data_IF_479694807455
#
_entry.id   IF_479694807455
#
_cell.length_a   1.000
_cell.length_b   1.000
_cell.length_c   1.000
_cell.angle_alpha   90.00
_cell.angle_beta   90.00
_cell.angle_gamma   90.00
#
_symmetry.space_group_name_H-M   'P 1'
#
loop_
_entity.id
_entity.type
_entity.pdbx_description
1 polymer ?
#
# COMPACT_ATOMS: atom_id res chain seq x y z
N UNK A 1 1.68 -42.75 -29.48
CA UNK A 1 1.85 -42.86 -28.51
C UNK A 1 3.12 -41.68 -27.88
N UNK A 2 2.18 -40.20 -27.36
CA UNK A 2 2.98 -39.04 -27.37
C UNK A 2 3.79 -39.69 -25.79
N UNK A 3 4.99 -39.79 -26.05
CA UNK A 3 5.69 -39.94 -24.21
C UNK A 3 5.36 -38.43 -23.71
N UNK A 4 4.22 -38.28 -23.00
CA UNK A 4 4.33 -37.08 -22.06
C UNK A 4 5.34 -36.83 -20.90
N UNK A 5 6.60 -36.32 -21.25
CA UNK A 5 7.76 -36.29 -20.11
C UNK A 5 7.05 -35.40 -19.23
N UNK A 6 6.73 -36.13 -18.14
CA UNK A 6 6.20 -35.41 -17.22
C UNK A 6 7.59 -34.49 -16.68
N UNK A 7 7.47 -33.26 -16.64
CA UNK A 7 7.57 -31.93 -16.11
C UNK A 7 8.19 -32.07 -14.87
N UNK A 8 9.67 -32.30 -14.08
CA UNK A 8 9.67 -32.00 -12.85
C UNK A 8 9.63 -30.72 -12.81
N UNK A 9 9.54 -30.11 -11.37
CA UNK A 9 10.39 -28.92 -10.68
C UNK A 9 11.60 -29.29 -10.38
N UNK A 10 12.15 -27.71 -10.64
CA UNK A 10 13.54 -27.78 -9.90
C UNK A 10 13.48 -26.65 -9.02
N UNK A 11 14.52 -27.05 -8.05
CA UNK A 11 14.64 -25.77 -7.05
C UNK A 11 15.80 -24.98 -8.14
N UNK A 12 15.08 -23.48 -7.64
CA UNK A 12 15.83 -22.76 -8.12
C UNK A 12 17.44 -22.19 -7.55
N UNK A 13 17.27 -22.69 -6.40
CA UNK A 13 18.75 -22.44 -5.92
C UNK A 13 19.73 -23.57 -5.82
N UNK A 14 19.21 -25.09 -6.18
CA UNK A 14 20.54 -26.06 -7.07
C UNK A 14 20.71 -25.79 -8.54
N UNK A 15 20.42 -24.94 -9.07
CA UNK A 15 20.62 -24.82 -10.04
C UNK A 15 22.11 -23.66 -10.33
N UNK A 16 22.74 -24.03 -10.69
CA UNK A 16 24.34 -23.80 -11.02
C UNK A 16 24.50 -22.48 -12.15
N UNK A 17 24.18 -23.28 -13.18
CA UNK A 17 24.42 -22.15 -14.43
C UNK A 17 23.35 -22.33 -15.29
N UNK A 18 22.52 -21.12 -15.57
CA UNK A 18 21.85 -20.66 -16.65
C UNK A 18 22.40 -19.91 -17.80
N UNK A 19 22.11 -20.82 -18.99
CA UNK A 19 22.46 -19.97 -20.34
C UNK A 19 21.22 -20.22 -21.15
N UNK A 20 21.00 -18.03 -21.60
CA UNK A 20 19.89 -18.36 -22.36
C UNK A 20 20.68 -17.56 -23.60
N UNK A 21 19.84 -17.66 -24.88
CA UNK A 21 19.80 -17.39 -26.13
C UNK A 21 19.04 -16.47 -27.15
N UNK A 22 19.19 -15.65 -27.48
CA UNK A 22 18.75 -14.20 -28.37
C UNK A 22 17.22 -14.72 -29.01
N UNK A 23 17.67 -16.10 -29.94
CA UNK A 23 16.21 -16.55 -30.28
C UNK A 23 15.35 -17.54 -30.07
N UNK A 24 15.61 -17.95 -28.46
CA UNK A 24 14.76 -18.77 -28.09
C UNK A 24 13.83 -18.49 -26.75
N UNK A 25 13.06 -19.38 -26.45
CA UNK A 25 11.58 -18.92 -26.14
C UNK A 25 11.97 -19.53 -24.53
N UNK A 26 11.26 -19.01 -23.35
CA UNK A 26 11.33 -20.11 -22.34
C UNK A 26 10.07 -20.81 -22.46
N UNK A 27 10.48 -22.18 -21.99
CA UNK A 27 9.00 -23.08 -21.41
C UNK A 27 8.20 -22.52 -20.41
N UNK A 28 7.01 -23.28 -20.57
CA UNK A 28 6.24 -22.65 -19.77
C UNK A 28 5.11 -24.09 -19.52
N UNK A 29 4.47 -23.87 -18.53
CA UNK A 29 3.69 -25.14 -17.86
C UNK A 29 2.50 -24.03 -17.89
N UNK A 30 2.18 -23.09 -17.82
CA UNK A 30 0.83 -21.97 -18.20
C UNK A 30 0.59 -21.62 -19.77
N UNK A 31 1.20 -21.60 -20.53
CA UNK A 31 1.33 -21.83 -21.51
C UNK A 31 1.40 -20.38 -22.60
N UNK A 32 2.50 -19.25 -21.43
CA UNK A 32 2.92 -17.91 -21.92
C UNK A 32 4.39 -18.26 -22.27
N UNK A 33 4.99 -17.83 -23.14
CA UNK A 33 6.43 -18.26 -23.49
C UNK A 33 7.13 -17.16 -23.94
N UNK A 34 8.38 -16.28 -23.39
CA UNK A 34 8.54 -15.17 -23.28
C UNK A 34 10.61 -15.21 -23.55
N UNK A 35 10.66 -14.15 -24.58
CA UNK A 35 12.11 -14.03 -24.65
C UNK A 35 13.32 -14.72 -23.45
N UNK A 36 14.10 -15.74 -23.91
CA UNK A 36 15.34 -15.73 -22.82
C UNK A 36 15.91 -14.78 -22.48
N UNK A 37 16.22 -13.67 -23.78
CA UNK A 37 17.08 -12.87 -23.61
C UNK A 37 16.62 -11.51 -23.65
N UNK A 38 16.28 -10.29 -22.87
CA UNK A 38 15.17 -9.14 -22.65
C UNK A 38 16.04 -8.13 -22.18
N UNK A 39 16.27 -7.45 -23.43
CA UNK A 39 17.13 -5.81 -23.08
C UNK A 39 16.40 -4.78 -23.38
N UNK A 40 16.57 -3.74 -22.31
CA UNK A 40 15.74 -2.63 -21.84
C UNK A 40 16.14 -1.56 -23.02
N UNK A 41 15.23 -0.69 -23.45
CA UNK A 41 15.35 0.73 -24.99
C UNK A 41 16.70 1.00 -24.67
N UNK A 42 17.85 1.12 -25.53
CA UNK A 42 19.32 1.68 -25.73
C UNK A 42 20.37 0.91 -25.07
N UNK A 43 19.89 -0.62 -25.21
CA UNK A 43 21.05 -1.35 -24.44
C UNK A 43 21.22 -2.42 -25.52
N UNK A 44 22.66 -2.63 -26.45
CA UNK A 44 23.42 -3.31 -27.24
C UNK A 44 22.35 -4.66 -27.43
N UNK A 45 22.28 -5.23 -28.26
CA UNK A 45 21.86 -6.88 -28.28
C UNK A 45 22.61 -7.59 -27.92
N UNK A 46 22.20 -9.27 -27.39
CA UNK A 46 24.12 -10.17 -27.23
C UNK A 46 23.09 -11.58 -27.50
N UNK A 47 23.73 -12.17 -28.34
CA UNK A 47 23.37 -13.48 -28.87
C UNK A 47 23.17 -14.36 -28.03
N UNK A 48 24.22 -14.27 -26.85
CA UNK A 48 23.81 -15.57 -25.68
C UNK A 48 24.42 -14.73 -24.15
N UNK A 49 23.93 -15.31 -23.03
CA UNK A 49 24.69 -14.91 -21.61
C UNK A 49 24.87 -16.07 -20.88
N UNK A 50 25.53 -16.44 -20.41
CA UNK A 50 25.56 -17.50 -18.95
C UNK A 50 25.62 -16.71 -17.48
N UNK A 51 24.67 -17.25 -16.95
CA UNK A 51 24.83 -16.72 -15.58
C UNK A 51 25.01 -17.73 -14.42
N UNK A 52 25.98 -17.57 -13.13
CA UNK A 52 26.45 -18.57 -12.53
C UNK A 52 25.83 -18.31 -11.61
N UNK A 53 24.99 -19.09 -10.50
CA UNK A 53 25.06 -18.89 -9.09
C UNK A 53 26.40 -18.50 -8.26
N UNK A 54 26.01 -17.39 -7.66
CA UNK A 54 27.42 -16.28 -7.07
C UNK A 54 27.08 -16.80 -5.86
N UNK A 55 25.53 -17.49 -5.01
CA UNK A 55 25.60 -17.48 -3.56
C UNK A 55 23.85 -17.37 -3.28
N UNK A 56 23.22 -17.08 -2.17
CA UNK A 56 22.09 -16.95 -1.96
C UNK A 56 22.53 -15.39 -0.64
N UNK A 57 21.51 -14.69 -0.68
CA UNK A 57 21.81 -13.37 0.00
C UNK A 57 20.89 -13.48 1.28
N UNK A 58 19.58 -14.36 1.35
CA UNK A 58 19.09 -15.01 2.29
C UNK A 58 17.26 -14.59 1.76
N UNK A 59 17.23 -14.19 0.70
CA UNK A 59 15.68 -13.92 -0.31
C UNK A 59 16.15 -14.22 -1.65
N UNK A 60 17.31 -13.86 -2.42
CA UNK A 60 17.22 -14.80 -3.76
C UNK A 60 18.92 -14.79 -3.82
N UNK A 61 19.20 -15.80 -5.52
CA UNK A 61 20.42 -16.27 -5.98
C UNK A 61 20.95 -15.10 -6.16
N UNK A 62 21.67 -14.67 -5.85
CA UNK A 62 22.92 -13.68 -6.66
C UNK A 62 23.90 -14.33 -7.87
N UNK A 63 23.10 -14.00 -9.00
CA UNK A 63 23.38 -14.52 -10.50
C UNK A 63 24.48 -13.39 -11.07
N UNK A 64 25.52 -14.44 -11.47
CA UNK A 64 26.93 -13.69 -11.99
C UNK A 64 26.85 -13.93 -13.91
N UNK A 65 26.77 -12.98 -14.19
CA UNK A 65 26.35 -12.55 -16.02
C UNK A 65 27.59 -12.65 -16.94
N UNK A 66 27.84 -13.23 -17.94
CA UNK A 66 28.40 -12.52 -18.78
C UNK A 66 28.25 -13.13 -20.29
N UNK A 67 29.35 -12.48 -21.17
CA UNK A 67 28.53 -12.89 -22.63
C UNK A 67 29.88 -12.33 -23.04
N UNK A 68 30.53 -13.11 -24.61
CA UNK A 68 31.00 -13.09 -25.59
C UNK A 68 30.72 -11.72 -26.20
N UNK A 69 29.41 -11.06 -26.38
CA UNK A 69 29.38 -9.73 -26.87
C UNK A 69 29.78 -9.03 -26.76
N UNK A 70 30.12 -8.22 -25.00
CA UNK A 70 30.24 -7.26 -24.57
C UNK A 70 31.85 -6.86 -24.90
N UNK A 71 31.75 -5.54 -25.68
CA UNK A 71 32.98 -5.14 -25.84
C UNK A 71 33.88 -4.63 -24.87
N UNK A 72 35.35 -4.22 -25.10
CA UNK A 72 35.89 -3.41 -23.84
C UNK A 72 35.34 -2.81 -23.45
N UNK A 73 35.30 -2.19 -21.95
CA UNK A 73 34.48 -1.14 -21.25
C UNK A 73 33.22 -1.47 -21.06
N UNK A 74 32.43 -2.21 -21.75
CA UNK A 74 30.60 -3.07 -21.42
C UNK A 74 30.85 -3.36 -20.44
N UNK A 75 29.67 -3.69 -19.42
CA UNK A 75 29.32 -4.45 -18.50
C UNK A 75 27.70 -4.72 -18.52
N UNK A 76 27.20 -5.82 -17.47
CA UNK A 76 25.84 -5.29 -17.38
C UNK A 76 25.76 -4.50 -16.26
N UNK A 77 24.79 -3.39 -16.65
CA UNK A 77 24.73 -2.20 -15.49
C UNK A 77 23.20 -3.39 -14.45
N UNK A 78 22.32 -3.76 -15.04
CA UNK A 78 21.64 -4.71 -14.13
C UNK A 78 21.69 -6.65 -14.83
N UNK A 79 21.42 -7.27 -14.24
CA UNK A 79 20.94 -8.54 -15.14
C UNK A 79 20.38 -9.20 -14.22
N UNK A 80 19.06 -9.65 -14.15
CA UNK A 80 17.96 -10.41 -13.63
C UNK A 80 16.78 -11.47 -13.85
N UNK A 81 17.44 -12.76 -13.11
CA UNK A 81 16.83 -14.11 -13.87
C UNK A 81 15.57 -13.87 -13.14
N UNK A 82 14.59 -14.25 -14.05
CA UNK A 82 13.09 -14.07 -13.78
C UNK A 82 13.01 -15.62 -14.66
N UNK A 83 12.06 -16.68 -13.69
CA UNK A 83 11.48 -17.62 -13.95
C UNK A 83 10.08 -17.70 -13.71
N UNK A 84 9.53 -19.31 -14.43
CA UNK A 84 8.33 -19.72 -13.72
C UNK A 84 8.00 -20.14 -12.88
N UNK A 85 7.41 -19.86 -11.20
CA UNK A 85 7.43 -20.69 -10.36
C UNK A 85 6.43 -22.18 -10.44
N UNK A 86 6.85 -23.27 -10.07
CA UNK A 86 5.41 -24.43 -9.94
C UNK A 86 4.44 -24.27 -9.68
N UNK A 87 4.35 -23.68 -9.00
CA UNK A 87 2.99 -23.71 -8.50
C UNK A 87 2.22 -22.16 -8.89
N UNK A 88 3.34 -21.15 -8.39
CA UNK A 88 2.70 -19.70 -8.46
C UNK A 88 4.08 -18.74 -8.23
N UNK A 89 3.71 -17.47 -8.39
CA UNK A 89 4.89 -16.70 -8.27
C UNK A 89 5.83 -16.66 -7.03
N UNK A 90 6.90 -16.71 -6.71
CA UNK A 90 7.14 -16.71 -5.50
C UNK A 90 7.72 -18.02 -5.26
N UNK A 91 7.84 -18.90 -5.30
CA UNK A 91 8.04 -20.48 -5.64
C UNK A 91 9.78 -20.42 -5.74
N UNK A 92 10.26 -21.20 -4.74
CA UNK A 92 11.84 -21.99 -4.70
C UNK A 92 11.69 -22.66 -5.90
N UNK A 93 10.48 -23.87 -6.42
CA UNK A 93 10.84 -24.64 -7.45
C UNK A 93 9.84 -24.13 -8.67
N UNK A 94 10.68 -24.36 -9.85
CA UNK A 94 10.24 -23.51 -10.97
C UNK A 94 10.14 -24.63 -12.11
N UNK A 95 9.52 -24.10 -13.25
CA UNK A 95 9.39 -24.60 -14.29
C UNK A 95 10.92 -25.04 -15.03
N UNK A 96 11.83 -26.22 -15.46
CA UNK A 96 12.37 -26.28 -15.93
C UNK A 96 12.64 -25.54 -17.47
N UNK A 97 13.56 -24.75 -17.67
CA UNK A 97 13.62 -23.98 -18.66
C UNK A 97 12.70 -22.75 -18.93
N UNK A 98 12.19 -22.49 -18.03
CA UNK A 98 11.12 -21.20 -17.73
C UNK A 98 12.05 -19.86 -17.77
N UNK A 99 13.35 -20.36 -17.66
CA UNK A 99 14.06 -18.46 -17.17
C UNK A 99 14.41 -17.64 -17.91
N UNK A 100 14.21 -16.14 -17.90
CA UNK A 100 14.36 -15.24 -18.65
C UNK A 100 15.38 -13.90 -18.37
N UNK A 101 16.41 -13.83 -18.52
CA UNK A 101 17.27 -12.77 -18.45
C UNK A 101 16.72 -11.83 -19.03
N UNK A 102 16.79 -10.37 -17.79
CA UNK A 102 16.42 -8.76 -18.23
C UNK A 102 17.68 -8.49 -17.70
N UNK A 103 18.11 -7.17 -18.95
CA UNK A 103 19.09 -6.95 -18.83
C UNK A 103 19.34 -5.45 -19.36
N UNK A 104 20.55 -5.05 -18.90
CA UNK A 104 20.72 -3.30 -18.99
C UNK A 104 22.17 -3.51 -19.19
N UNK A 105 22.89 -2.96 -20.50
CA UNK A 105 24.68 -3.20 -20.62
C UNK A 105 25.10 -1.42 -20.03
N UNK A 106 25.86 -1.53 -19.64
CA UNK A 106 26.53 -0.23 -19.55
C UNK A 106 27.79 0.30 -20.57
N UNK A 107 28.27 1.23 -20.93
CA UNK A 107 29.81 0.98 -21.44
C UNK A 107 30.71 2.25 -20.36
N UNK A 108 31.40 1.66 -19.62
CA UNK A 108 32.27 2.50 -18.65
C UNK A 108 33.31 2.77 -19.72
N UNK A 109 33.25 3.74 -20.20
CA UNK A 109 34.03 5.00 -20.80
C UNK A 109 35.41 4.85 -19.54
N UNK A 110 36.65 4.24 -19.82
CA UNK A 110 37.72 4.32 -19.19
C UNK A 110 38.44 5.97 -19.02
N UNK A 111 37.80 6.64 -17.98
CA UNK A 111 38.05 7.74 -17.15
C UNK A 111 39.26 7.21 -16.24
N UNK A 112 39.81 7.08 -15.85
CA UNK A 112 40.60 6.40 -14.80
C UNK A 112 40.05 6.94 -13.45
N UNK A 113 39.46 5.94 -12.73
CA UNK A 113 38.79 6.31 -11.19
C UNK A 113 39.15 4.78 -10.65
N UNK A 114 39.56 4.99 -9.43
CA UNK A 114 39.62 3.31 -8.47
C UNK A 114 39.04 2.66 -8.60
N UNK A 115 39.21 1.30 -8.32
CA UNK A 115 38.09 0.45 -8.37
C UNK A 115 37.46 0.44 -7.10
N UNK A 116 36.84 1.00 -6.53
CA UNK A 116 35.98 1.12 -5.19
C UNK A 116 34.83 0.07 -5.04
N UNK A 117 35.08 -1.42 -4.36
CA UNK A 117 34.34 -2.31 -3.73
C UNK A 117 33.13 -1.91 -3.52
N UNK A 118 32.05 -2.90 -3.64
CA UNK A 118 31.01 -2.77 -3.62
C UNK A 118 30.31 -2.11 -2.26
N UNK A 119 30.32 -0.90 -1.85
CA UNK A 119 29.46 -0.53 -0.91
C UNK A 119 27.75 -0.28 -1.13
N UNK A 120 27.23 -1.48 -0.35
CA UNK A 120 25.67 -0.84 -0.30
C UNK A 120 24.81 0.00 -0.33
N UNK A 121 25.10 1.22 -0.94
CA UNK A 121 24.63 2.34 -1.06
C UNK A 121 23.28 2.87 -0.59
N UNK A 122 22.72 2.44 0.61
CA UNK A 122 21.25 3.11 0.59
C UNK A 122 20.88 4.12 -0.23
N UNK A 123 19.69 4.30 -0.87
CA UNK A 123 19.56 5.33 -1.74
C UNK A 123 19.03 6.51 -0.79
N UNK A 124 19.85 7.50 -0.65
CA UNK A 124 20.01 8.62 -0.35
C UNK A 124 20.43 9.66 -1.34
N UNK A 125 19.17 10.54 -1.89
CA UNK A 125 18.71 11.78 -2.49
C UNK A 125 20.23 11.97 -3.53
N UNK A 126 19.58 11.78 -4.36
CA UNK A 126 20.47 12.95 -6.15
C UNK A 126 19.51 14.02 -5.97
N UNK A 127 19.48 15.12 -5.39
CA UNK A 127 19.04 16.06 -5.65
C UNK A 127 18.84 16.95 -6.80
N UNK A 128 18.05 16.29 -7.58
CA UNK A 128 17.13 17.19 -8.96
C UNK A 128 16.12 17.33 -8.71
N UNK A 129 16.04 18.31 -7.84
CA UNK A 129 14.36 18.62 -8.02
C UNK A 129 13.71 19.42 -9.28
N UNK A 130 12.93 18.26 -10.12
CA UNK A 130 12.24 18.71 -10.73
C UNK A 130 11.09 20.31 -10.80
N UNK A 131 10.33 20.43 -11.49
CA UNK A 131 9.78 21.77 -11.39
C UNK A 131 8.24 20.82 -10.94
N UNK A 132 8.33 19.68 -11.50
CA UNK A 132 7.14 18.78 -11.16
C UNK A 132 6.67 18.30 -9.89
N UNK A 133 8.59 17.75 -9.12
CA UNK A 133 8.70 17.47 -7.73
C UNK A 133 8.37 18.76 -6.50
N UNK A 134 8.42 19.88 -7.21
CA UNK A 134 7.96 20.96 -6.53
C UNK A 134 6.78 21.29 -6.34
N UNK A 135 5.72 21.45 -7.85
CA UNK A 135 4.49 21.33 -7.91
C UNK A 135 3.59 20.35 -7.18
N UNK A 136 3.99 19.08 -7.51
CA UNK A 136 3.32 18.20 -6.54
C UNK A 136 3.65 18.14 -4.92
N UNK A 137 4.40 18.36 -4.49
CA UNK A 137 5.02 18.79 -2.84
C UNK A 137 3.72 20.18 -2.89
N UNK A 138 3.42 21.12 -2.89
CA UNK A 138 2.19 22.45 -3.34
C UNK A 138 1.37 21.62 -3.13
N UNK A 139 0.88 20.47 -4.00
CA UNK A 139 -0.42 20.09 -4.37
C UNK A 139 -0.93 19.67 -3.25
N UNK A 140 -0.02 18.48 -2.77
CA UNK A 140 0.06 17.75 -1.81
C UNK A 140 -0.17 18.30 -0.34
N UNK A 141 0.48 19.56 -0.27
CA UNK A 141 0.25 20.59 0.71
C UNK A 141 -0.80 20.77 1.21
N UNK A 142 -1.36 21.87 -0.33
CA UNK A 142 -2.91 22.22 -0.30
C UNK A 142 -3.86 20.93 0.17
N UNK A 143 -3.71 20.08 -0.16
CA UNK A 143 -5.01 18.67 0.11
C UNK A 143 -4.72 18.25 1.22
N UNK A 144 -3.61 18.46 2.27
CA UNK A 144 -3.49 18.39 3.66
C UNK A 144 -4.10 19.66 4.48
N UNK A 145 -3.91 20.55 3.82
CA UNK A 145 -4.18 22.20 4.06
C UNK A 145 -6.08 22.30 3.87
N UNK A 146 -6.74 21.72 2.94
CA UNK A 146 -8.06 21.98 2.87
C UNK A 146 -8.69 20.36 3.86
N UNK A 147 -7.62 19.30 3.99
CA UNK A 147 -7.87 18.29 5.08
C UNK A 147 -8.30 18.83 6.53
N UNK A 148 -7.32 19.32 6.91
CA UNK A 148 -6.78 19.95 8.37
C UNK A 148 -8.12 21.10 7.98
N UNK A 149 -8.28 21.88 6.94
CA UNK A 149 -9.52 23.27 7.56
C UNK A 149 -10.88 22.29 8.18
N UNK A 150 -11.05 20.96 7.04
CA UNK A 150 -12.29 20.71 7.15
C UNK A 150 -12.61 20.17 8.46
N UNK A 151 -11.13 19.07 9.10
CA UNK A 151 -11.08 18.87 10.50
C UNK A 151 -11.45 19.59 11.42
N UNK A 152 -10.56 20.82 11.44
CA UNK A 152 -10.86 22.38 12.34
C UNK A 152 -12.53 22.70 12.19
N UNK A 153 -12.67 22.59 11.10
CA UNK A 153 -14.23 22.97 10.68
C UNK A 153 -15.82 22.11 11.74
N UNK A 154 -14.80 20.52 11.24
CA UNK A 154 -15.84 19.62 11.98
C UNK A 154 -15.54 19.90 13.51
N UNK A 155 -14.41 19.85 14.25
CA UNK A 155 -13.99 20.00 15.37
C UNK A 155 -14.50 21.45 16.17
N UNK A 156 -14.88 22.37 15.26
CA UNK A 156 -15.49 23.45 15.71
C UNK A 156 -17.10 23.66 15.37
N UNK A 157 -17.15 22.63 14.76
CA UNK A 157 -18.88 22.41 14.78
C UNK A 157 -19.10 21.24 15.88
N UNK A 158 -18.35 20.35 16.43
CA UNK A 158 -18.76 19.68 17.38
C UNK A 158 -18.68 20.48 18.71
N UNK A 159 -17.60 21.49 19.10
CA UNK A 159 -17.30 22.37 20.17
C UNK A 159 -18.75 23.54 20.37
N UNK A 160 -19.33 23.54 19.32
CA UNK A 160 -20.59 24.36 19.12
C UNK A 160 -21.85 23.89 19.56
N UNK A 161 -21.71 22.54 19.18
CA UNK A 161 -22.69 21.42 19.51
C UNK A 161 -22.41 20.90 20.59
N UNK A 162 -21.64 21.33 21.72
CA UNK A 162 -21.63 20.69 23.30
C UNK A 162 -22.52 21.41 24.03
N UNK A 163 -23.52 20.22 24.54
CA UNK A 163 -24.45 20.60 25.37
C UNK A 163 -23.96 21.36 26.88
N UNK A 164 -24.64 22.51 26.53
CA UNK A 164 -23.94 23.32 27.52
C UNK A 164 -25.08 22.70 28.82
N UNK A 165 -24.27 21.54 29.86
CA UNK A 165 -24.56 21.69 30.83
C UNK A 165 -24.99 22.30 31.75
N UNK A 166 -26.02 23.16 31.91
CA UNK A 166 -26.14 23.88 32.86
C UNK A 166 -26.60 23.12 34.31
N UNK A 167 -25.92 22.89 35.38
CA UNK A 167 -25.57 22.15 36.28
C UNK A 167 -26.44 22.63 37.77
N UNK A 168 -27.04 23.96 37.08
CA UNK A 168 -27.87 24.46 38.52
C UNK A 168 -29.49 23.74 38.76
N UNK A 169 -29.71 23.50 39.75
CA UNK A 169 -30.99 22.75 39.55
C UNK A 169 -32.01 23.84 40.01
N UNK A 170 -33.17 23.81 39.59
CA UNK A 170 -34.32 25.19 39.09
C UNK A 170 -35.23 24.89 40.68
N UNK A 171 -35.17 23.86 41.33
CA UNK A 171 -35.49 23.73 42.66
C UNK A 171 -35.68 22.80 43.33
N UNK A 172 -35.29 22.67 44.63
CA UNK A 172 -35.31 21.74 45.85
C UNK A 172 -36.56 21.04 46.40
N UNK A 173 -36.75 20.17 46.42
CA UNK A 173 -38.10 19.57 47.09
C UNK A 173 -37.53 18.17 48.53
N UNK A 174 -38.07 18.56 49.55
CA UNK A 174 -37.93 17.67 50.31
C UNK A 174 -38.75 16.32 50.54
N UNK A 175 -37.94 15.09 50.62
CA UNK A 175 -38.68 14.01 50.13
C UNK A 175 -38.20 12.89 51.81
N UNK A 176 -39.02 12.14 52.69
CA UNK A 176 -37.82 11.82 53.76
C UNK A 176 -36.84 12.72 54.69
N UNK A 177 -37.23 13.71 55.07
CA UNK A 177 -36.30 14.60 55.55
C UNK A 177 -35.49 15.04 55.10
N UNK A 178 -34.90 14.59 53.66
CA UNK A 178 -33.62 15.00 52.90
C UNK A 178 -33.87 15.78 51.58
N UNK A 179 -33.01 16.66 50.82
CA UNK A 179 -33.35 17.75 50.02
C UNK A 179 -32.94 16.87 49.26
N UNK A 180 -33.97 17.07 47.69
CA UNK A 180 -33.17 16.43 46.66
C UNK A 180 -33.29 17.33 45.61
N UNK A 181 -32.39 17.43 44.49
CA UNK A 181 -32.10 17.96 43.44
C UNK A 181 -32.90 17.97 42.21
N UNK A 182 -33.67 18.79 42.09
CA UNK A 182 -34.91 18.17 40.68
C UNK A 182 -33.98 19.46 39.15
N UNK A 183 -34.53 19.12 38.47
CA UNK A 183 -33.97 19.33 37.01
C UNK A 183 -35.19 19.25 36.03
N UNK A 184 -35.80 20.52 35.71
CA UNK A 184 -36.97 20.67 35.29
C UNK A 184 -35.86 20.98 33.09
N UNK A 185 -36.84 20.26 32.30
CA UNK A 185 -36.31 20.34 30.59
C UNK A 185 -35.05 20.05 30.14
N UNK A 186 -34.76 18.36 30.22
CA UNK A 186 -33.52 17.96 30.00
C UNK A 186 -33.81 17.11 28.68
N UNK A 187 -34.28 17.66 27.49
CA UNK A 187 -34.51 16.60 26.08
C UNK A 187 -32.80 15.54 26.41
N UNK A 188 -33.60 14.23 26.09
CA UNK A 188 -32.35 13.55 26.06
C UNK A 188 -32.51 12.99 24.48
N UNK A 189 -31.40 12.58 23.39
CA UNK A 189 -31.59 12.06 22.13
C UNK A 189 -30.74 10.84 22.72
N UNK A 190 -31.93 9.67 22.31
CA UNK A 190 -31.40 8.30 22.26
C UNK A 190 -31.17 7.60 21.18
N UNK A 191 -30.27 7.12 20.66
CA UNK A 191 -29.85 6.99 19.12
C UNK A 191 -30.05 6.32 18.18
N UNK A 192 -31.41 5.86 18.14
CA UNK A 192 -31.98 5.31 17.55
C UNK A 192 -33.58 6.07 17.17
N UNK A 193 -33.28 7.46 16.83
CA UNK A 193 -34.50 8.71 16.56
C UNK A 193 -36.15 8.28 16.79
N UNK A 194 -35.96 8.18 18.52
CA UNK A 194 -37.14 7.96 19.58
C UNK A 194 -37.06 8.97 20.32
N UNK A 195 -37.54 10.42 21.28
CA UNK A 195 -37.63 11.46 21.96
C UNK A 195 -38.57 11.08 22.92
N UNK A 196 -37.57 10.75 24.53
CA UNK A 196 -38.56 10.79 25.71
C UNK A 196 -38.59 12.01 26.00
N UNK A 197 -39.94 12.57 26.77
CA UNK A 197 -39.99 13.56 27.49
C UNK A 197 -40.77 13.09 29.25
N UNK A 198 -39.94 13.45 30.07
CA UNK A 198 -40.42 13.73 31.35
C UNK A 198 -40.50 14.79 32.09
N UNK A 199 -42.16 14.47 32.01
CA UNK A 199 -42.78 16.11 32.99
C UNK A 199 -43.68 15.48 34.12
N UNK A 200 -43.29 16.28 34.96
CA UNK A 200 -44.21 16.18 36.34
C UNK A 200 -45.21 17.15 36.14
N UNK A 201 -46.74 15.97 36.60
CA UNK A 201 -47.94 16.92 37.11
C UNK A 201 -48.39 16.15 37.96
N UNK A 202 -48.58 17.22 39.22
CA UNK A 202 -49.29 16.71 40.24
C UNK A 202 -48.10 16.02 41.61
N UNK A 203 -46.97 15.74 41.14
CA UNK A 203 -45.92 15.16 41.96
C UNK A 203 -45.84 13.93 41.55
N UNK A 204 -46.65 13.57 39.95
CA UNK A 204 -46.02 12.14 39.69
C UNK A 204 -45.49 12.36 38.41
N UNK A 205 -44.35 11.63 38.31
CA UNK A 205 -43.08 11.94 36.81
C UNK A 205 -43.88 10.24 36.13
N UNK A 206 -44.40 11.09 34.46
CA UNK A 206 -44.64 10.54 33.52
C UNK A 206 -43.95 10.58 32.51
N UNK A 207 -43.47 9.60 31.62
CA UNK A 207 -42.75 9.48 30.70
C UNK A 207 -43.21 9.00 29.48
N UNK A 208 -43.26 10.29 28.14
CA UNK A 208 -44.21 9.53 26.74
C UNK A 208 -43.11 9.52 26.04
N UNK A 209 -42.72 8.44 24.92
CA UNK A 209 -42.11 8.67 23.52
C UNK A 209 -42.90 8.83 22.63
N UNK A 210 -42.61 9.30 21.89
CA UNK A 210 -42.53 10.13 20.62
C UNK A 210 -41.49 9.44 19.68
N UNK A 211 -42.18 9.64 18.12
CA UNK A 211 -41.25 9.29 17.39
C UNK A 211 -40.92 10.82 16.77
N UNK A 212 -39.73 10.80 15.98
CA UNK A 212 -39.58 12.24 14.79
C UNK A 212 -40.08 12.29 14.11
N UNK A 213 -40.90 11.70 13.12
CA UNK A 213 -42.05 11.92 12.25
C UNK A 213 -43.52 12.90 13.11
N UNK A 214 -43.75 12.54 14.33
CA UNK A 214 -45.09 13.07 14.92
C UNK A 214 -44.79 14.58 15.80
N UNK A 215 -43.35 14.78 15.87
CA UNK A 215 -43.11 16.17 16.32
C UNK A 215 -42.51 17.11 15.59
N UNK A 216 -42.45 16.56 14.14
CA UNK A 216 -41.63 17.26 12.64
C UNK A 216 -43.33 17.58 12.46
N UNK A 217 -43.78 16.57 12.05
CA UNK A 217 -45.62 17.48 12.21
C UNK A 217 -46.19 18.18 12.59
N UNK A 218 -46.02 18.56 14.02
CA UNK A 218 -46.46 19.42 14.66
C UNK A 218 -45.59 20.68 14.49
N UNK A 219 -44.26 20.94 14.70
CA UNK A 219 -44.00 22.25 14.21
C UNK A 219 -43.79 22.80 12.82
N UNK A 220 -44.50 22.48 11.95
CA UNK A 220 -44.23 22.75 10.45
C UNK A 220 -45.77 22.98 10.28
N UNK A 221 -46.44 23.09 11.29
CA UNK A 221 -48.04 23.86 11.10
C UNK A 221 -47.81 25.25 12.07
N UNK A 222 -47.28 26.12 11.35
CA UNK A 222 -47.38 27.18 11.21
C UNK A 222 -47.47 28.45 10.37
#
# INVERSE_FOLDING_TARGET
>A
MLILLQLSPVYLQDIDILVFNQNEKTKSRRGEYYPQLKTSFGSPKISQAVCKNNGFDGESIIWKCKSKDLLEGQKFKSAQVSCEGWNGPGDKQIVPGSCQLNYVIKQSYNRRQPEDQYEYQNQYGSNNTSLYTLLSLVIVALIFYIAYTKIVNACKHFRFNRPIIINDPVEYVIINNRRRRIYQNKMHYIPDNQFEYVYVDNKKVKILKETYEEVYARTNVR
#
